data_IF_898236392188
#
_entry.id   IF_898236392188
#
_cell.length_a   1.000
_cell.length_b   1.000
_cell.length_c   1.000
_cell.angle_alpha   90.00
_cell.angle_beta   90.00
_cell.angle_gamma   90.00
#
_symmetry.space_group_name_H-M   'P 1'
#
loop_
_entity.id
_entity.type
_entity.pdbx_description
1 polymer ?
#
# COMPACT_ATOMS: atom_id res chain seq x y z
N UNK A 1 1.40 28.83 1.79
CA UNK A 1 -0.10 27.41 2.65
C UNK A 1 -0.74 28.56 3.31
N UNK A 2 -2.03 28.11 3.40
CA UNK A 2 -3.02 29.15 4.66
C UNK A 2 -2.41 28.16 5.90
N UNK A 3 -2.38 29.36 7.13
CA UNK A 3 -1.92 28.76 8.15
C UNK A 3 -3.28 28.62 8.90
N UNK A 4 -4.06 28.85 8.29
CA UNK A 4 -6.17 28.91 9.13
C UNK A 4 -5.48 27.82 10.13
N UNK A 5 -5.71 27.25 11.01
CA UNK A 5 -6.75 25.76 11.94
C UNK A 5 -8.02 25.82 11.83
N UNK A 6 -8.07 24.43 11.53
CA UNK A 6 -9.15 23.59 10.96
C UNK A 6 -9.60 22.62 12.56
N UNK A 7 -10.82 22.94 13.21
CA UNK A 7 -11.37 22.38 13.96
C UNK A 7 -12.75 21.33 13.25
N UNK A 8 -12.00 19.68 13.97
CA UNK A 8 -12.93 18.92 13.75
C UNK A 8 -12.87 18.12 15.27
N UNK A 9 -14.58 17.93 15.33
CA UNK A 9 -15.27 17.74 16.72
C UNK A 9 -15.94 16.15 16.25
N UNK A 10 -15.56 15.15 17.34
CA UNK A 10 -16.24 14.04 16.99
C UNK A 10 -16.80 13.62 18.69
N UNK A 11 -17.76 13.21 18.79
CA UNK A 11 -18.01 12.58 20.61
C UNK A 11 -17.86 11.31 20.69
N UNK A 12 -17.33 11.20 21.92
CA UNK A 12 -16.65 10.01 22.92
C UNK A 12 -17.68 9.76 24.09
N UNK A 13 -17.84 8.48 23.70
CA UNK A 13 -18.09 8.28 25.16
C UNK A 13 -17.75 7.88 26.45
N UNK A 14 -18.16 8.22 27.27
CA UNK A 14 -17.61 8.01 28.91
C UNK A 14 -16.32 7.66 28.87
N UNK A 15 -16.18 6.01 28.74
CA UNK A 15 -14.93 5.10 28.58
C UNK A 15 -13.81 5.58 28.19
N UNK A 16 -14.55 6.33 27.10
CA UNK A 16 -13.21 6.82 25.84
C UNK A 16 -12.52 7.96 26.64
N UNK A 17 -13.31 8.77 27.05
CA UNK A 17 -12.91 9.61 27.43
C UNK A 17 -12.30 9.93 28.66
N UNK A 18 -12.69 8.72 29.51
CA UNK A 18 -11.74 8.62 30.72
C UNK A 18 -10.27 7.93 30.69
N UNK A 19 -10.12 7.10 29.41
CA UNK A 19 -8.95 6.18 28.77
C UNK A 19 -8.01 7.66 28.08
N UNK A 20 -8.48 8.40 27.57
CA UNK A 20 -7.82 9.38 27.06
C UNK A 20 -7.71 10.49 28.26
N UNK A 21 -7.87 10.80 29.19
CA UNK A 21 -7.67 11.33 29.77
C UNK A 21 -5.92 10.50 31.16
N UNK A 22 -6.98 9.33 31.38
CA UNK A 22 -5.69 8.87 31.78
C UNK A 22 -4.35 8.53 30.89
N UNK A 23 -4.32 8.69 29.61
CA UNK A 23 -3.50 8.53 28.84
C UNK A 23 -2.68 9.82 28.81
N UNK A 24 -3.57 10.96 29.02
CA UNK A 24 -2.83 12.28 28.76
C UNK A 24 -2.15 12.52 30.43
N UNK A 25 -2.63 11.55 30.81
CA UNK A 25 -1.80 11.88 32.62
C UNK A 25 -0.19 11.44 32.51
N UNK A 26 -0.48 9.95 32.44
CA UNK A 26 0.47 8.96 32.37
C UNK A 26 1.98 9.54 31.58
N UNK A 27 1.29 10.42 30.11
CA UNK A 27 2.19 10.61 29.21
C UNK A 27 2.70 12.21 29.47
N UNK A 28 2.38 13.07 30.53
CA UNK A 28 2.28 14.63 30.94
C UNK A 28 2.25 15.16 29.41
N UNK A 29 1.23 14.77 28.69
CA UNK A 29 1.13 15.19 27.32
C UNK A 29 -0.03 15.60 27.22
N UNK A 30 -0.92 16.90 26.98
CA UNK A 30 -2.48 17.08 26.69
C UNK A 30 -3.11 16.72 25.73
N UNK A 31 -4.86 16.07 25.80
CA UNK A 31 -5.61 14.88 25.67
C UNK A 31 -5.36 15.60 23.60
N UNK A 32 -5.41 17.14 23.46
CA UNK A 32 -5.50 17.75 22.06
C UNK A 32 -4.44 17.50 21.37
N UNK A 33 -3.38 17.17 22.06
CA UNK A 33 -1.82 16.78 21.37
C UNK A 33 -1.95 15.53 21.34
N UNK A 34 -2.59 14.19 21.89
CA UNK A 34 -2.23 13.32 21.92
C UNK A 34 -3.09 12.71 20.49
N UNK A 35 -4.35 13.43 20.58
CA UNK A 35 -5.54 13.33 19.54
C UNK A 35 -4.96 13.41 18.50
N UNK A 36 -4.24 14.86 17.91
CA UNK A 36 -3.66 15.24 17.10
C UNK A 36 -2.27 14.19 16.42
N UNK A 37 -2.12 13.73 17.62
CA UNK A 37 -1.03 12.56 17.11
C UNK A 37 -1.70 11.51 16.75
N UNK A 38 -2.31 10.99 17.34
CA UNK A 38 -3.20 9.27 16.72
C UNK A 38 -3.73 10.03 15.59
N UNK A 39 -4.35 10.33 15.16
CA UNK A 39 -5.31 10.63 13.65
C UNK A 39 -4.30 11.13 12.85
N UNK A 40 -2.91 11.77 12.88
CA UNK A 40 -1.79 12.04 11.75
C UNK A 40 -1.29 10.42 11.81
N UNK A 41 -1.38 9.64 13.09
CA UNK A 41 -0.26 8.44 12.92
C UNK A 41 -2.03 7.65 12.32
N UNK A 42 -3.07 7.29 12.69
CA UNK A 42 -3.63 6.76 11.92
C UNK A 42 -3.97 6.70 10.36
N UNK A 43 -4.41 7.95 10.05
CA UNK A 43 -4.38 8.88 8.41
C UNK A 43 -2.57 8.51 7.77
N UNK A 44 -2.14 8.25 8.35
CA UNK A 44 -0.61 7.36 7.91
C UNK A 44 -0.74 5.99 7.37
N UNK A 45 -0.93 4.91 8.48
CA UNK A 45 -1.30 3.77 8.56
C UNK A 45 -2.42 3.36 7.80
N UNK A 46 -3.51 4.47 7.09
CA UNK A 46 -4.47 4.06 6.74
C UNK A 46 -3.67 4.52 5.05
N UNK A 47 -3.44 5.13 5.08
CA UNK A 47 -2.84 5.87 3.16
C UNK A 47 -2.02 4.28 3.12
N UNK A 48 -1.20 3.93 3.85
CA UNK A 48 -0.42 2.37 3.31
C UNK A 48 -0.92 1.50 3.23
N UNK A 49 -1.98 1.11 3.93
CA UNK A 49 -3.38 0.17 4.09
C UNK A 49 -3.63 -0.09 2.63
N UNK A 50 -4.43 1.23 1.99
CA UNK A 50 -4.99 1.65 0.81
C UNK A 50 -4.20 1.28 -0.39
N UNK A 51 -2.92 1.94 -0.07
CA UNK A 51 -1.88 1.83 -1.11
C UNK A 51 -1.48 -0.26 -1.63
N UNK A 52 -1.65 -0.06 -0.87
CA UNK A 52 -0.62 -1.90 -0.57
C UNK A 52 -2.19 -2.53 -1.38
N UNK A 53 -3.36 -2.17 -0.63
CA UNK A 53 -4.28 -2.71 -1.30
C UNK A 53 -4.98 -2.89 -3.13
N UNK A 54 -4.23 -1.02 -3.38
CA UNK A 54 -4.46 -0.82 -4.85
C UNK A 54 -3.60 -1.51 -5.42
N UNK A 55 -2.33 -1.59 -4.99
CA UNK A 55 -1.22 -2.36 -5.73
C UNK A 55 -1.68 -4.07 -5.91
N UNK A 56 -1.88 -4.70 -4.58
CA UNK A 56 -2.66 -6.08 -4.83
C UNK A 56 -4.00 -6.02 -5.73
N UNK A 57 -4.26 -5.16 -6.18
CA UNK A 57 -5.36 -5.33 -7.11
C UNK A 57 -5.14 -4.65 -8.38
N UNK A 58 -3.08 -4.39 -8.57
CA UNK A 58 -2.59 -3.90 -10.04
C UNK A 58 -3.70 -2.85 -10.44
N UNK A 59 -4.20 -1.81 -9.48
CA UNK A 59 -4.55 -0.42 -9.83
C UNK A 59 -3.19 0.64 -9.82
N UNK A 60 -2.15 -0.23 -9.26
CA UNK A 60 -1.71 1.10 -9.23
C UNK A 60 0.11 0.11 -9.34
N UNK A 61 1.32 0.46 -9.79
CA UNK A 61 2.44 -0.27 -9.80
C UNK A 61 3.35 0.50 -8.59
N UNK A 62 4.31 0.30 -8.08
CA UNK A 62 5.02 0.31 -6.88
C UNK A 62 5.27 2.03 -6.91
N UNK A 63 5.30 2.71 -7.87
CA UNK A 63 5.67 4.11 -7.79
C UNK A 63 4.43 4.62 -7.55
N UNK A 64 3.21 4.62 -7.98
CA UNK A 64 1.76 5.15 -7.80
C UNK A 64 1.15 4.70 -6.57
N UNK A 65 1.80 3.43 -6.05
CA UNK A 65 1.83 3.01 -4.52
C UNK A 65 2.08 3.75 -3.47
N UNK A 66 3.50 4.17 -3.84
CA UNK A 66 4.51 4.75 -3.16
C UNK A 66 3.81 6.14 -2.83
N UNK A 67 3.40 7.30 -3.87
CA UNK A 67 2.56 8.33 -4.36
C UNK A 67 1.36 8.10 -3.31
N UNK A 68 0.46 7.13 -3.40
CA UNK A 68 -0.68 7.21 -2.84
C UNK A 68 -0.67 7.36 -1.33
N UNK A 69 0.38 6.47 -1.27
CA UNK A 69 1.15 6.38 0.55
C UNK A 69 1.65 7.14 1.55
N UNK A 70 2.03 8.38 0.46
CA UNK A 70 2.50 9.51 0.40
C UNK A 70 4.28 9.08 1.41
N UNK A 71 4.60 8.34 0.79
CA UNK A 71 6.02 7.63 1.54
C UNK A 71 7.08 7.55 0.14
N UNK A 72 8.67 7.27 0.45
CA UNK A 72 9.12 7.15 -0.47
C UNK A 72 9.05 5.71 -1.06
N UNK A 73 9.54 5.35 -2.49
CA UNK A 73 9.92 4.24 -3.07
C UNK A 73 10.48 2.97 -2.27
N UNK A 74 11.42 3.14 -1.79
CA UNK A 74 12.06 2.31 -1.11
C UNK A 74 11.71 2.16 0.61
N UNK A 75 10.57 2.76 1.19
CA UNK A 75 9.84 2.65 2.10
C UNK A 75 8.69 1.79 1.71
N UNK A 76 8.03 2.46 0.61
CA UNK A 76 6.64 1.53 0.57
C UNK A 76 6.75 -0.23 -0.28
N UNK A 77 8.10 -0.29 -0.82
CA UNK A 77 8.71 -1.82 -1.28
C UNK A 77 8.90 -2.66 -0.12
N UNK A 78 9.20 -1.93 1.46
CA UNK A 78 10.03 -2.26 2.47
C UNK A 78 8.37 -3.10 2.91
N UNK A 79 7.45 -1.88 2.88
CA UNK A 79 6.14 -2.03 3.45
C UNK A 79 5.17 -3.54 2.75
N UNK A 80 5.75 -3.87 1.19
CA UNK A 80 5.22 -4.66 0.89
C UNK A 80 5.99 -6.12 1.31
N UNK A 81 7.02 -5.89 0.98
CA UNK A 81 8.16 -6.93 1.34
C UNK A 81 8.00 -7.50 2.89
N UNK A 82 7.87 -6.45 3.84
CA UNK A 82 7.20 -7.07 5.55
C UNK A 82 6.20 -7.99 5.36
N UNK A 83 5.10 -7.70 4.42
CA UNK A 83 4.25 -7.95 4.10
C UNK A 83 3.92 -9.42 3.24
N UNK A 84 5.01 -9.94 3.01
CA UNK A 84 5.42 -11.27 2.07
C UNK A 84 4.81 -11.10 0.53
N UNK A 85 4.06 -9.86 -0.11
CA UNK A 85 3.83 -9.32 -0.81
C UNK A 85 4.70 -9.52 -1.94
N UNK A 86 4.89 -10.77 -2.94
CA UNK A 86 5.46 -10.34 -4.01
C UNK A 86 5.85 -9.39 -4.84
N UNK A 87 6.92 -8.61 -4.92
CA UNK A 87 6.95 -7.61 -6.24
C UNK A 87 7.97 -8.18 -6.80
N UNK A 88 7.67 -8.06 -8.90
CA UNK A 88 8.51 -8.63 -9.50
C UNK A 88 9.08 -7.15 -9.87
N UNK A 89 10.03 -6.95 -9.78
CA UNK A 89 10.80 -5.83 -9.89
C UNK A 89 11.39 -5.63 -11.27
N UNK A 90 11.44 -6.15 -12.19
CA UNK A 90 11.20 -6.18 -13.74
C UNK A 90 9.82 -6.60 -14.89
N UNK A 91 9.50 -5.60 -15.34
CA UNK A 91 8.44 -5.83 -16.07
C UNK A 91 8.64 -6.29 -17.26
N UNK A 92 10.08 -6.89 -17.54
CA UNK A 92 10.57 -7.87 -18.68
C UNK A 92 11.01 -8.98 -18.05
N UNK A 93 10.97 -9.35 -16.70
CA UNK A 93 10.75 -10.60 -15.95
C UNK A 93 10.66 -11.56 -17.32
N UNK A 94 9.23 -11.89 -17.14
CA UNK A 94 8.69 -12.92 -17.74
C UNK A 94 8.91 -12.76 -19.11
N UNK A 95 9.51 -12.01 -20.09
CA UNK A 95 10.13 -11.91 -21.11
C UNK A 95 11.39 -12.69 -21.43
N UNK A 96 12.32 -12.83 -20.65
CA UNK A 96 13.44 -12.71 -20.06
C UNK A 96 13.54 -14.24 -19.89
N UNK A 97 13.21 -14.63 -18.79
CA UNK A 97 12.40 -16.09 -18.67
C UNK A 97 11.69 -17.20 -19.65
N UNK A 98 10.77 -16.43 -20.78
CA UNK A 98 10.46 -17.08 -22.05
C UNK A 98 11.85 -16.84 -22.98
N UNK A 99 12.97 -16.14 -23.03
CA UNK A 99 14.33 -16.45 -24.05
C UNK A 99 15.29 -17.51 -23.07
N UNK A 100 15.42 -18.03 -21.89
CA UNK A 100 15.91 -18.82 -20.96
C UNK A 100 15.24 -19.85 -21.65
N UNK A 101 14.28 -20.09 -21.29
CA UNK A 101 13.25 -21.26 -21.91
C UNK A 101 13.51 -21.78 -22.96
N UNK A 102 13.67 -21.01 -24.10
CA UNK A 102 13.89 -21.21 -25.44
C UNK A 102 15.80 -21.62 -25.82
N UNK A 103 16.28 -21.07 -25.09
CA UNK A 103 17.84 -21.61 -25.14
C UNK A 103 18.00 -22.54 -24.62
N UNK A 104 17.10 -22.85 -23.33
CA UNK A 104 17.54 -24.25 -22.99
C UNK A 104 16.26 -25.54 -23.65
N UNK A 105 15.71 -24.89 -24.52
CA UNK A 105 14.33 -26.29 -24.89
C UNK A 105 13.50 -26.60 -23.67
N UNK A 106 13.60 -26.01 -22.50
CA UNK A 106 12.84 -26.63 -21.46
C UNK A 106 10.91 -26.16 -21.65
N UNK A 107 10.34 -27.17 -21.79
CA UNK A 107 9.20 -27.00 -21.91
C UNK A 107 8.55 -27.08 -21.03
N UNK A 108 9.04 -27.21 -19.59
CA UNK A 108 7.82 -26.94 -18.35
C UNK A 108 8.10 -25.94 -18.05
N UNK A 109 9.10 -24.87 -18.22
CA UNK A 109 9.54 -23.76 -18.15
C UNK A 109 8.65 -22.50 -19.06
N UNK A 110 8.37 -22.96 -20.34
CA UNK A 110 7.84 -22.79 -21.61
C UNK A 110 6.06 -22.61 -20.84
N UNK A 111 5.68 -23.51 -20.82
CA UNK A 111 4.57 -23.39 -20.21
C UNK A 111 3.80 -23.03 -18.78
N UNK A 112 5.27 -22.95 -17.40
CA UNK A 112 5.06 -21.88 -16.76
C UNK A 112 5.01 -20.42 -17.46
N UNK A 113 5.85 -20.13 -17.81
CA UNK A 113 5.71 -18.62 -18.25
C UNK A 113 4.50 -18.46 -19.27
N UNK A 114 4.18 -19.31 -19.79
CA UNK A 114 3.05 -19.26 -20.74
C UNK A 114 0.98 -18.76 -19.66
N UNK A 115 1.95 -19.82 -18.48
CA UNK A 115 0.52 -19.30 -17.45
C UNK A 115 0.65 -18.24 -16.93
N UNK A 116 2.06 -17.67 -16.48
CA UNK A 116 2.08 -16.81 -16.08
C UNK A 116 1.70 -15.42 -17.11
N UNK A 117 1.67 -15.07 -17.81
CA UNK A 117 1.66 -14.06 -18.89
C UNK A 117 0.07 -13.94 -19.27
N UNK A 118 -0.32 -14.86 -19.47
CA UNK A 118 -2.12 -15.47 -19.74
C UNK A 118 -2.62 -15.10 -18.04
N UNK A 119 -2.52 -14.90 -17.08
CA UNK A 119 -2.80 -14.33 -15.92
C UNK A 119 -2.67 -12.72 -15.81
N UNK A 120 -1.48 -12.66 -16.34
CA UNK A 120 -1.49 -11.14 -16.51
C UNK A 120 -2.06 -10.19 -17.19
N UNK A 121 -2.69 -10.61 -18.56
CA UNK A 121 -3.39 -10.31 -19.27
C UNK A 121 -4.76 -9.92 -19.09
N UNK A 122 -5.40 -10.74 -18.40
CA UNK A 122 -7.32 -11.23 -18.15
C UNK A 122 -7.17 -9.74 -17.08
N UNK A 123 -6.58 -8.46 -16.90
CA UNK A 123 -7.07 -7.53 -16.40
C UNK A 123 -6.66 -6.62 -17.19
N UNK A 124 -6.99 -6.83 -18.67
CA UNK A 124 -6.37 -5.63 -19.56
C UNK A 124 -7.76 -5.19 -20.27
N UNK A 125 -8.87 -6.15 -20.28
CA UNK A 125 -9.62 -5.95 -21.31
C UNK A 125 -11.08 -5.43 -20.44
N UNK A 126 -11.26 -4.69 -19.61
CA UNK A 126 -12.39 -4.25 -19.12
C UNK A 126 -12.52 -2.91 -19.25
N UNK A 127 -11.92 -2.41 -20.03
CA UNK A 127 -12.53 -0.67 -19.92
C UNK A 127 -12.07 0.02 -21.87
N UNK A 128 -12.77 -0.29 -22.35
CA UNK A 128 -13.37 0.81 -23.56
C UNK A 128 -14.69 -0.11 -24.06
N UNK A 129 -15.22 0.72 -23.71
CA UNK A 129 -16.72 1.04 -24.04
C UNK A 129 -17.87 2.27 -23.50
N UNK A 130 -17.64 3.41 -23.59
CA UNK A 130 -18.30 4.35 -23.38
C UNK A 130 -18.09 5.20 -23.92
#
# INVERSE_FOLDING_TARGET
MSTATVTKSIRLSPEEAEELARLSAQTATPEASLMKQWVREGMRTRKIELAVQAYMQRKVDLRGGAAMAGVSYNRFLRELQSRNIVVLEDDQFLERLASLAETFDDEELRLAVQHALNRGSGSMEGRSQE
#
